data_IF_915492647536
#
_entry.id   IF_915492647536
#
_cell.length_a   1.000
_cell.length_b   1.000
_cell.length_c   1.000
_cell.angle_alpha   90.00
_cell.angle_beta   90.00
_cell.angle_gamma   90.00
#
_symmetry.space_group_name_H-M   'P 1'
#
loop_
_entity.id
_entity.type
_entity.pdbx_description
1 polymer ?
#
# COMPACT_ATOMS: atom_id res chain seq x y z
N UNK A 1 -0.32 -18.32 31.95
CA UNK A 1 -1.39 -17.88 30.60
C UNK A 1 0.01 -17.30 30.26
N UNK A 2 0.14 -17.86 29.19
CA UNK A 2 1.61 -16.93 28.54
C UNK A 2 0.92 -17.03 27.03
N UNK A 3 0.59 -16.16 26.69
CA UNK A 3 -0.24 -16.31 25.32
C UNK A 3 0.37 -14.65 24.97
N UNK A 4 1.62 -15.02 23.97
CA UNK A 4 1.67 -14.20 23.48
C UNK A 4 2.56 -14.87 22.02
N UNK A 5 2.50 -14.61 20.65
CA UNK A 5 3.44 -15.60 20.24
C UNK A 5 4.63 -14.54 19.85
N UNK A 6 5.94 -14.72 20.44
CA UNK A 6 7.04 -14.39 20.56
C UNK A 6 7.22 -13.71 19.03
N UNK A 7 7.38 -12.67 19.07
CA UNK A 7 7.88 -11.82 17.79
C UNK A 7 9.01 -12.38 16.96
N UNK A 8 9.68 -13.05 18.00
CA UNK A 8 11.05 -13.64 17.26
C UNK A 8 10.48 -15.26 16.60
N UNK A 9 9.76 -15.93 17.41
CA UNK A 9 8.96 -16.95 16.36
C UNK A 9 8.82 -17.05 15.13
N UNK A 10 7.49 -15.50 14.70
CA UNK A 10 7.20 -15.39 13.56
C UNK A 10 8.13 -14.85 13.11
N UNK A 11 9.07 -14.23 12.98
CA UNK A 11 10.39 -13.84 12.33
C UNK A 11 11.12 -14.97 11.96
N UNK A 12 11.67 -16.04 12.26
CA UNK A 12 12.32 -17.14 11.90
C UNK A 12 11.52 -17.59 11.16
N UNK A 13 10.12 -17.78 11.07
CA UNK A 13 9.46 -18.73 9.98
C UNK A 13 9.33 -17.72 8.79
N UNK A 14 9.22 -16.59 8.96
CA UNK A 14 9.28 -15.49 8.12
C UNK A 14 10.47 -15.64 7.01
N UNK A 15 11.50 -15.52 7.64
CA UNK A 15 12.88 -15.78 7.11
C UNK A 15 13.25 -17.03 6.15
N UNK A 16 12.18 -18.03 7.04
CA UNK A 16 12.38 -19.50 6.12
C UNK A 16 11.68 -19.37 5.01
N UNK A 17 10.61 -19.05 5.10
CA UNK A 17 9.61 -19.01 3.58
C UNK A 17 10.27 -17.48 2.55
N UNK A 18 10.65 -16.64 2.93
CA UNK A 18 11.71 -15.75 2.33
C UNK A 18 12.95 -16.55 1.98
N UNK A 19 13.29 -17.24 1.99
CA UNK A 19 14.65 -18.40 1.73
C UNK A 19 13.67 -19.09 0.74
N UNK A 20 12.42 -19.93 0.56
CA UNK A 20 12.20 -20.78 0.01
C UNK A 20 11.56 -20.00 -1.39
N UNK A 21 10.45 -18.89 -0.94
CA UNK A 21 10.07 -18.25 -2.06
C UNK A 21 10.87 -17.23 -2.36
N UNK A 22 11.38 -16.52 -1.54
CA UNK A 22 12.66 -15.33 -2.13
C UNK A 22 11.85 -13.80 -1.97
N UNK A 23 12.83 -13.38 -1.31
CA UNK A 23 12.69 -11.95 -0.95
C UNK A 23 11.39 -11.03 -2.26
N UNK A 24 11.78 -11.03 -3.29
CA UNK A 24 10.93 -10.40 -3.97
C UNK A 24 9.58 -10.73 -4.17
N UNK A 25 9.25 -12.35 -3.85
CA UNK A 25 8.00 -12.63 -4.31
C UNK A 25 6.88 -12.43 -3.58
N UNK A 26 7.12 -12.67 -1.72
CA UNK A 26 5.70 -11.91 -0.64
C UNK A 26 5.62 -10.85 -1.52
N UNK A 27 6.09 -9.70 -1.56
CA UNK A 27 5.79 -8.61 -2.00
C UNK A 27 4.91 -8.38 -3.50
N UNK A 28 5.63 -9.61 -4.20
CA UNK A 28 5.10 -9.48 -5.52
C UNK A 28 3.44 -9.88 -5.40
N UNK A 29 3.16 -11.06 -4.75
CA UNK A 29 1.96 -11.26 -3.97
C UNK A 29 1.32 -10.52 -3.25
N UNK A 30 1.60 -9.89 -2.18
CA UNK A 30 1.44 -9.00 -1.63
C UNK A 30 0.62 -7.38 -2.38
N UNK A 31 1.27 -7.33 -3.14
CA UNK A 31 0.60 -6.35 -4.38
C UNK A 31 -0.64 -6.87 -5.37
N UNK A 32 -0.53 -7.93 -5.64
CA UNK A 32 -1.32 -8.33 -6.70
C UNK A 32 -2.71 -8.81 -5.88
N UNK A 33 -2.89 -9.16 -4.75
CA UNK A 33 -3.61 -10.03 -3.76
C UNK A 33 -4.27 -8.48 -3.16
N UNK A 34 -3.73 -7.18 -2.86
CA UNK A 34 -4.17 -6.12 -2.03
C UNK A 34 -4.58 -5.36 -3.42
N UNK A 35 -3.99 -4.99 -4.58
CA UNK A 35 -5.26 -4.28 -6.19
C UNK A 35 -6.19 -5.07 -6.02
N UNK A 36 -6.21 -6.34 -6.30
CA UNK A 36 -7.49 -7.53 -6.40
C UNK A 36 -8.57 -7.05 -5.38
N UNK A 37 -7.96 -7.17 -3.82
CA UNK A 37 -8.99 -6.88 -3.21
C UNK A 37 -9.23 -5.58 -3.39
N UNK A 38 -8.92 -4.71 -3.28
CA UNK A 38 -9.42 -2.96 -3.27
C UNK A 38 -10.33 -3.16 -4.58
N UNK A 39 -10.07 -3.73 -5.34
CA UNK A 39 -11.23 -3.78 -6.62
C UNK A 39 -12.43 -4.43 -6.07
N UNK A 40 -12.05 -5.50 -5.83
CA UNK A 40 -13.54 -6.75 -5.02
C UNK A 40 -14.06 -5.44 -3.99
N UNK A 41 -13.10 -5.05 -3.00
CA UNK A 41 -14.51 -4.03 -2.16
C UNK A 41 -14.63 -2.81 -2.65
N UNK A 42 -14.54 -2.37 -3.65
CA UNK A 42 -14.77 -1.23 -4.75
C UNK A 42 -16.11 -1.90 -5.10
N UNK A 43 -16.10 -2.91 -5.75
CA UNK A 43 -17.32 -3.17 -6.49
C UNK A 43 -18.74 -3.88 -5.35
N UNK A 44 -18.41 -4.52 -4.19
CA UNK A 44 -19.14 -4.58 -3.34
C UNK A 44 -19.74 -3.54 -2.33
N UNK A 45 -18.58 -2.37 -2.16
CA UNK A 45 -18.91 -1.34 -1.90
C UNK A 45 -19.80 -0.38 -2.72
N UNK A 46 -20.31 -0.43 -3.61
CA UNK A 46 -20.85 0.13 -4.64
C UNK A 46 -20.06 2.55 -4.79
N UNK A 47 -19.02 2.08 -4.10
CA UNK A 47 -18.02 3.01 -3.93
C UNK A 47 -17.55 2.86 -4.83
N UNK A 48 -17.65 4.55 -5.29
CA UNK A 48 -16.38 4.87 -6.78
C UNK A 48 -15.96 6.37 -6.16
N UNK A 49 -14.38 4.92 -5.31
CA UNK A 49 -13.73 6.01 -4.87
C UNK A 49 -13.15 6.93 -5.81
N UNK A 50 -13.30 8.40 -5.30
CA UNK A 50 -12.49 9.61 -6.20
C UNK A 50 -11.18 9.50 -6.08
N UNK A 51 -10.21 9.25 -7.18
CA UNK A 51 -9.31 9.35 -7.49
C UNK A 51 -8.48 10.92 -7.26
N UNK A 52 -8.26 10.81 -5.26
CA UNK A 52 -7.83 11.93 -4.77
C UNK A 52 -6.64 12.05 -5.72
N UNK A 53 -6.43 13.09 -6.33
CA UNK A 53 -5.36 14.25 -6.57
C UNK A 53 -4.25 13.62 -5.70
N UNK A 54 -3.21 13.33 -5.96
CA UNK A 54 -1.68 12.85 -5.23
C UNK A 54 -1.48 14.59 -4.70
N UNK A 55 -1.34 14.99 -3.52
CA UNK A 55 -1.13 15.99 -2.96
C UNK A 55 0.41 16.74 -3.84
N UNK A 56 1.20 16.50 -4.86
CA UNK A 56 2.34 16.65 -5.29
C UNK A 56 2.04 16.78 -6.54
N UNK A 57 1.10 16.93 -7.25
CA UNK A 57 1.00 18.27 -8.25
C UNK A 57 0.82 19.75 -8.12
N UNK A 58 0.56 20.02 -6.90
CA UNK A 58 -0.28 21.62 -6.45
C UNK A 58 1.23 22.56 -6.66
N UNK A 59 2.36 22.15 -6.47
CA UNK A 59 3.55 22.94 -6.14
C UNK A 59 4.11 23.55 -6.88
N UNK A 60 3.50 23.64 -8.11
CA UNK A 60 4.00 23.63 -9.41
C UNK A 60 2.78 25.23 -9.83
N UNK A 61 2.13 25.97 -9.53
CA UNK A 61 1.00 26.61 -10.26
C UNK A 61 1.18 27.98 -9.75
N UNK A 62 2.07 28.24 -8.69
CA UNK A 62 1.89 29.70 -7.74
C UNK A 62 3.35 30.52 -8.25
N UNK A 63 3.07 30.57 -9.55
CA UNK A 63 4.06 31.56 -9.79
C UNK A 63 3.96 31.94 -11.05
N UNK A 64 2.29 32.23 -11.17
CA UNK A 64 2.09 33.56 -12.01
C UNK A 64 0.83 34.35 -11.62
N UNK A 65 0.85 35.61 -11.38
CA UNK A 65 -0.43 36.22 -11.21
C UNK A 65 -0.26 37.66 -9.84
N UNK A 66 1.00 37.93 -9.37
CA UNK A 66 0.96 39.43 -8.58
C UNK A 66 1.70 40.17 -9.35
N UNK A 67 1.71 40.71 -10.68
CA UNK A 67 1.91 41.59 -11.26
C UNK A 67 0.87 42.94 -11.82
N UNK A 68 0.93 44.40 -11.26
CA UNK A 68 -0.08 44.85 -11.45
C UNK A 68 -1.05 45.68 -11.30
N UNK A 69 -1.39 46.44 -10.70
CA UNK A 69 -2.77 47.21 -10.99
C UNK A 69 -3.50 47.02 -9.34
#
# INVERSE_FOLDING_TARGET
MRGGVELPQILILLVIVLLIFGAKRLPEIARSLGSSTREFKKGISGEEEQQLPSPRDEHVARRQGDETT
#
